data_IF_206465852639
#
_entry.id   IF_206465852639
#
_cell.length_a   1.000
_cell.length_b   1.000
_cell.length_c   1.000
_cell.angle_alpha   90.00
_cell.angle_beta   90.00
_cell.angle_gamma   90.00
#
_symmetry.space_group_name_H-M   'P 1'
#
loop_
_entity.id
_entity.type
_entity.pdbx_description
1 polymer ?
#
# COMPACT_ATOMS: atom_id res chain seq x y z
N UNK A 1 1.02 -15.71 5.23
CA UNK A 1 0.86 -16.03 3.46
C UNK A 1 0.73 -14.89 2.69
N UNK A 2 2.58 -14.59 2.34
CA UNK A 2 2.28 -13.89 0.83
C UNK A 2 3.07 -15.38 0.58
N UNK A 3 2.29 -16.37 -0.41
CA UNK A 3 2.17 -17.37 -0.83
C UNK A 3 1.78 -17.28 -2.05
N UNK A 4 2.68 -17.61 -3.42
CA UNK A 4 2.30 -17.64 -4.52
C UNK A 4 2.24 -16.49 -5.24
N UNK A 5 2.89 -15.62 -5.69
CA UNK A 5 2.83 -15.02 -7.28
C UNK A 5 1.77 -14.26 -7.31
N UNK A 6 1.00 -13.67 -6.51
CA UNK A 6 -0.27 -12.92 -6.51
C UNK A 6 -0.15 -11.55 -6.09
N UNK A 7 1.24 -10.95 -7.55
CA UNK A 7 1.41 -9.74 -7.58
C UNK A 7 -0.45 -8.61 -7.95
N UNK A 8 -1.11 -9.66 -8.11
CA UNK A 8 -2.43 -9.18 -8.29
C UNK A 8 -2.93 -8.70 -7.57
N UNK A 9 -3.19 -9.68 -6.77
CA UNK A 9 -3.99 -9.98 -5.14
C UNK A 9 -3.13 -8.63 -4.35
N UNK A 10 -1.63 -8.34 -4.60
CA UNK A 10 -0.84 -6.94 -3.65
C UNK A 10 -1.37 -6.08 -4.30
N UNK A 11 -1.72 -5.74 -5.81
CA UNK A 11 -2.08 -4.58 -6.26
C UNK A 11 -3.53 -4.08 -5.56
N UNK A 12 -4.09 -5.08 -5.73
CA UNK A 12 -5.78 -5.14 -5.29
C UNK A 12 -6.14 -4.59 -3.81
N UNK A 13 -4.93 -5.20 -3.02
CA UNK A 13 -5.13 -5.23 -1.57
C UNK A 13 -4.67 -3.57 -1.43
N UNK A 14 -3.48 -3.23 -1.74
CA UNK A 14 -2.93 -2.14 -2.17
C UNK A 14 -3.58 -0.70 -2.36
N UNK A 15 -4.44 -0.66 -3.30
CA UNK A 15 -5.42 -0.15 -3.80
C UNK A 15 -6.62 0.68 -2.70
N UNK A 16 -6.81 -0.54 -2.20
CA UNK A 16 -7.75 -0.78 -1.37
C UNK A 16 -7.32 0.07 0.14
N UNK A 17 -5.75 -0.36 0.33
CA UNK A 17 -5.14 -0.19 1.59
C UNK A 17 -5.33 1.62 1.72
N UNK A 18 -4.86 2.53 0.61
CA UNK A 18 -4.81 3.64 0.12
C UNK A 18 -5.98 4.43 0.01
N UNK A 19 -6.89 3.70 -0.09
CA UNK A 19 -8.45 4.33 0.12
C UNK A 19 -8.50 4.56 1.58
N UNK A 20 -8.40 3.37 2.20
CA UNK A 20 -8.54 3.44 3.78
C UNK A 20 -7.31 4.39 4.47
N UNK A 21 -6.39 4.49 4.21
CA UNK A 21 -5.36 5.71 4.18
C UNK A 21 -6.10 7.09 4.40
N UNK A 22 -6.81 7.48 2.88
CA UNK A 22 -7.16 8.44 2.47
C UNK A 22 -8.10 9.03 3.67
N UNK A 23 -9.09 8.10 3.47
CA UNK A 23 -10.45 8.37 4.43
C UNK A 23 -9.92 8.24 5.63
N UNK A 24 -9.30 8.21 6.11
CA UNK A 24 -8.47 8.37 7.76
C UNK A 24 -8.00 9.74 7.73
N UNK A 25 -7.28 10.06 6.90
CA UNK A 25 -6.64 11.70 7.25
C UNK A 25 -7.65 12.59 6.55
N UNK A 26 -8.51 12.15 5.76
CA UNK A 26 -10.28 12.83 5.60
C UNK A 26 -10.51 13.19 7.08
N UNK A 27 -10.91 12.16 7.76
CA UNK A 27 -11.79 12.21 9.13
C UNK A 27 -10.55 12.51 10.14
N UNK A 28 -9.15 13.19 10.02
CA UNK A 28 -8.00 13.53 10.95
C UNK A 28 -7.69 12.43 12.04
N UNK A 29 -8.35 11.57 11.88
CA UNK A 29 -7.92 10.31 12.17
C UNK A 29 -6.25 9.76 12.43
N UNK A 30 -5.61 10.20 11.12
CA UNK A 30 -4.03 10.31 10.87
C UNK A 30 -3.53 11.61 10.41
N UNK A 31 -2.47 12.45 10.88
CA UNK A 31 -1.73 13.81 9.97
C UNK A 31 -1.38 12.93 8.45
N UNK A 32 -1.59 13.83 7.44
CA UNK A 32 -1.41 13.76 6.05
C UNK A 32 0.12 13.73 5.71
N UNK A 33 0.91 13.77 6.83
CA UNK A 33 2.16 13.17 6.37
C UNK A 33 2.53 12.18 6.87
N UNK A 34 1.97 11.13 8.09
CA UNK A 34 2.10 10.01 7.99
C UNK A 34 1.21 9.15 7.26
N UNK A 35 0.49 9.52 6.75
CA UNK A 35 -0.72 8.54 5.72
C UNK A 35 0.15 8.43 4.46
N UNK A 36 0.64 9.96 4.20
CA UNK A 36 1.92 9.92 2.77
C UNK A 36 3.36 9.30 3.12
N UNK A 37 3.36 9.21 4.00
CA UNK A 37 4.60 8.31 4.45
C UNK A 37 4.25 6.80 4.15
N UNK A 38 3.20 6.32 5.09
CA UNK A 38 2.50 4.71 4.95
C UNK A 38 2.08 4.62 3.04
N UNK A 39 1.68 5.37 2.65
CA UNK A 39 1.40 5.45 0.95
C UNK A 39 2.57 4.59 0.16
N UNK A 40 3.77 6.05 0.63
CA UNK A 40 5.35 5.48 -0.50
C UNK A 40 5.73 4.53 0.12
N UNK A 41 5.68 3.77 1.19
CA UNK A 41 6.08 2.44 2.10
C UNK A 41 5.16 1.37 1.26
N UNK A 42 4.41 1.43 1.27
CA UNK A 42 3.23 0.46 0.51
C UNK A 42 3.66 0.66 -1.05
N UNK A 43 4.04 1.32 -1.72
CA UNK A 43 4.12 1.17 -3.24
C UNK A 43 5.07 0.82 -3.38
N UNK A 44 6.21 1.55 -2.68
CA UNK A 44 8.14 0.85 -2.29
C UNK A 44 7.76 -1.07 -2.10
N UNK A 45 7.44 -1.57 -1.46
CA UNK A 45 7.32 -2.74 -1.01
C UNK A 45 6.88 -3.73 -2.09
N UNK A 46 5.32 -3.18 -2.85
CA UNK A 46 5.22 -3.71 -4.13
C UNK A 46 6.06 -3.56 -4.92
N UNK A 47 6.43 -2.17 -5.39
CA UNK A 47 7.59 -2.35 -6.63
C UNK A 47 8.56 -3.39 -5.92
N UNK A 48 9.19 -3.13 -5.01
CA UNK A 48 10.22 -3.82 -4.81
C UNK A 48 9.98 -5.80 -4.82
N UNK A 49 8.49 -6.18 -4.38
CA UNK A 49 8.27 -7.49 -4.56
C UNK A 49 7.88 -7.90 -5.88
N UNK A 50 7.90 -6.73 -6.84
CA UNK A 50 7.69 -6.68 -8.26
C UNK A 50 9.04 -7.44 -9.23
N UNK A 51 9.89 -6.61 -8.90
CA UNK A 51 11.41 -6.25 -9.29
C UNK A 51 12.44 -7.39 -8.89
N UNK A 52 11.48 -8.28 -7.58
CA UNK A 52 12.44 -9.43 -7.25
C UNK A 52 12.37 -10.73 -8.22
N UNK A 53 11.05 -10.75 -8.59
CA UNK A 53 10.51 -11.37 -9.79
C UNK A 53 10.74 -11.79 -11.09
N UNK A 54 11.44 -10.78 -11.68
CA UNK A 54 12.35 -10.75 -12.42
C UNK A 54 13.85 -11.33 -12.58
#
# INVERSE_FOLDING_TARGET
>A
MIADGDIEGAEVAAKGAVVALDKAAGKGAMHKNTVSRKKSRLIKHLNDAKNNQE
#
